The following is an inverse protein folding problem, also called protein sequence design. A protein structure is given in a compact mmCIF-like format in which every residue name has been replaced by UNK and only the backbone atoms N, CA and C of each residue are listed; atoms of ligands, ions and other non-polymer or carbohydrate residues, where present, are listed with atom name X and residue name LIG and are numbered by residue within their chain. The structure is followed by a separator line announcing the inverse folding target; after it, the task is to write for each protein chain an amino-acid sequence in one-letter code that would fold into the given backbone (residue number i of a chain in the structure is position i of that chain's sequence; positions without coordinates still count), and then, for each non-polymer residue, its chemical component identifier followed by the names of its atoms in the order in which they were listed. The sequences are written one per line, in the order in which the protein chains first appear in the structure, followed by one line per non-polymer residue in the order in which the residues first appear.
data_IF_882984979289
#
_entry.id   IF_882984979289
#
_cell.length_a   1.000
_cell.length_b   1.000
_cell.length_c   1.000
_cell.angle_alpha   90.00
_cell.angle_beta   90.00
_cell.angle_gamma   90.00
#
_symmetry.space_group_name_H-M   'P 1'
#
loop_
_entity.id
_entity.type
_entity.pdbx_description
1 polymer ?
#
# COMPACT_ATOMS: atom_id res chain seq x y z
N UNK A 1 10.07 -6.97 14.89
CA UNK A 1 10.02 -5.59 14.72
C UNK A 1 8.60 -4.98 14.73
N UNK A 2 8.31 -4.10 15.27
CA UNK A 2 7.39 -3.29 15.99
C UNK A 2 7.09 -2.06 15.59
N UNK A 3 6.21 -1.41 15.97
CA UNK A 3 5.85 -0.16 15.36
C UNK A 3 6.89 1.46 16.46
N UNK A 4 7.29 0.22 17.34
CA UNK A 4 7.97 1.26 17.97
C UNK A 4 9.30 1.66 17.59
N UNK A 5 9.92 1.15 16.60
CA UNK A 5 11.10 1.23 15.61
C UNK A 5 10.95 1.94 14.40
N UNK A 6 9.32 2.45 14.48
CA UNK A 6 8.90 3.84 13.33
C UNK A 6 8.84 4.88 13.39
N UNK A 7 9.43 6.09 13.30
CA UNK A 7 8.82 7.29 13.77
C UNK A 7 7.46 7.62 13.44
N UNK A 8 7.09 7.17 12.22
CA UNK A 8 5.13 7.64 11.92
C UNK A 8 4.15 7.15 13.03
N UNK A 9 3.48 7.89 13.96
CA UNK A 9 2.58 8.06 14.71
C UNK A 9 1.64 7.03 14.88
N UNK A 10 2.00 5.94 15.43
CA UNK A 10 1.47 4.78 15.17
C UNK A 10 -0.25 4.91 16.04
N UNK A 11 -0.41 6.14 16.69
CA UNK A 11 -2.14 6.28 17.38
C UNK A 11 -3.03 7.56 15.78
N UNK A 12 -2.38 7.77 15.34
CA UNK A 12 -2.77 8.56 14.10
C UNK A 12 -3.77 7.34 13.45
N UNK A 13 -5.05 8.43 13.04
CA UNK A 13 -5.64 7.24 12.33
C UNK A 13 -5.10 6.94 10.94
N UNK A 14 -4.82 5.95 10.37
CA UNK A 14 -3.76 4.91 9.48
C UNK A 14 -4.77 4.13 8.07
N UNK A 15 -4.55 4.52 7.04
CA UNK A 15 -4.76 3.58 6.20
C UNK A 15 -4.12 2.22 5.94
N UNK A 16 -4.84 1.20 5.40
CA UNK A 16 -4.25 0.33 5.50
C UNK A 16 -4.32 -0.06 3.81
N UNK A 17 -3.40 -0.17 2.84
CA UNK A 17 -3.01 -0.55 1.86
C UNK A 17 -2.42 -2.22 1.42
N UNK A 18 -3.14 -2.92 0.78
CA UNK A 18 -3.05 -4.52 1.39
C UNK A 18 -2.71 -5.02 -0.14
N UNK A 19 -1.76 -5.39 -0.49
CA UNK A 19 -1.39 -6.02 -1.92
C UNK A 19 -0.25 -6.90 -1.98
N UNK A 20 0.08 -7.14 -3.77
CA UNK A 20 1.19 -7.40 -3.93
C UNK A 20 2.45 -6.76 -4.41
N UNK A 21 2.08 -5.37 -4.91
CA UNK A 21 2.85 -4.42 -5.61
C UNK A 21 3.98 -4.81 -6.26
N UNK A 22 4.02 -5.69 -7.05
CA UNK A 22 5.51 -6.40 -8.07
C UNK A 22 5.10 -6.62 -9.08
N UNK A 23 5.44 -5.58 -10.32
CA UNK A 23 5.84 -4.47 -9.62
C UNK A 23 5.12 -3.15 -9.36
N UNK A 24 5.48 -2.56 -8.50
CA UNK A 24 4.79 -0.95 -8.23
C UNK A 24 4.42 -0.13 -9.04
N UNK A 25 3.94 0.61 -9.51
CA UNK A 25 3.01 1.15 -11.07
C UNK A 25 2.55 2.51 -10.77
N UNK A 26 2.18 2.99 -11.88
CA UNK A 26 0.97 4.00 -11.83
C UNK A 26 -0.01 4.13 -10.97
N UNK A 27 -0.59 3.13 -11.14
CA UNK A 27 -2.08 2.33 -10.22
C UNK A 27 -1.90 2.34 -9.16
N UNK A 28 -0.87 1.82 -8.46
CA UNK A 28 -0.45 1.54 -6.95
C UNK A 28 0.11 3.19 -6.74
N UNK A 29 0.60 3.94 -7.41
CA UNK A 29 0.75 5.58 -6.60
C UNK A 29 -0.16 6.24 -6.80
N UNK A 30 -1.07 5.90 -7.32
CA UNK A 30 -2.91 6.69 -7.45
C UNK A 30 -3.87 6.20 -6.13
N UNK A 31 -3.49 5.03 -5.96
CA UNK A 31 -4.12 4.36 -4.95
C UNK A 31 -3.33 5.01 -3.54
N UNK A 32 -2.15 4.81 -3.60
CA UNK A 32 -1.76 5.25 -2.09
C UNK A 32 -1.88 6.66 -1.99
N UNK A 33 -1.94 7.83 -2.85
CA UNK A 33 -2.52 9.01 -3.25
C UNK A 33 -3.83 9.36 -2.59
N UNK A 34 -5.05 8.05 -2.77
CA UNK A 34 -6.25 8.11 -2.42
C UNK A 34 -5.88 8.16 -1.05
N UNK A 35 -5.48 7.30 -0.34
CA UNK A 35 -5.76 6.23 1.02
C UNK A 35 -4.43 7.63 1.95
N UNK A 36 -3.71 8.21 1.36
CA UNK A 36 -2.94 8.89 2.30
C UNK A 36 -4.10 10.49 2.24
N UNK A 37 -5.10 10.79 1.28
CA UNK A 37 -5.85 11.88 1.62
C UNK A 37 -6.56 11.76 2.43
N UNK A 38 -7.11 10.43 2.77
CA UNK A 38 -8.05 10.33 4.26
C UNK A 38 -7.57 10.57 5.64
N UNK A 39 -6.63 9.97 5.28
CA UNK A 39 -5.92 10.43 7.00
C UNK A 39 -4.69 11.15 6.96
N UNK A 40 -4.02 11.34 6.17
CA UNK A 40 -2.40 11.89 6.10
C UNK A 40 -1.33 10.66 6.03
N UNK A 41 -1.67 9.35 6.95
CA UNK A 41 -0.99 8.34 7.06
C UNK A 41 -1.26 7.02 6.80
N UNK A 42 0.01 6.23 5.89
CA UNK A 42 -0.64 5.24 5.24
C UNK A 42 0.18 3.82 5.56
N UNK A 43 -0.18 2.49 5.86
CA UNK A 43 0.68 1.33 5.92
C UNK A 43 0.81 0.64 5.19
N UNK A 44 1.57 0.65 3.92
CA UNK A 44 1.93 -0.84 2.67
C UNK A 44 2.42 -1.37 3.25
N UNK A 45 1.20 -2.57 2.92
CA UNK A 45 1.06 -4.29 3.23
C UNK A 45 1.33 -5.03 1.96
N UNK A 46 2.65 -5.38 1.96
CA UNK A 46 3.19 -6.12 0.75
C UNK A 46 3.20 -7.68 1.16
N UNK A 47 1.74 -8.11 0.48
CA UNK A 47 1.59 -9.27 0.74
C UNK A 47 2.44 -10.44 0.10
N UNK A 48 2.99 -11.38 0.62
CA UNK A 48 4.39 -12.39 0.33
C UNK A 48 3.09 -13.48 -0.32
N UNK A 49 3.22 -13.66 -1.97
CA UNK A 49 2.58 -14.74 -2.68
C UNK A 49 3.55 -15.88 -3.04
N UNK A 50 4.66 -15.79 -2.68
CA UNK A 50 6.06 -16.68 -2.90
C UNK A 50 6.35 -16.45 -4.02
N UNK A 51 5.74 -15.44 -5.02
CA UNK A 51 6.17 -15.19 -6.25
C UNK A 51 7.19 -14.22 -6.42
N UNK A 52 8.41 -13.59 -7.41
CA UNK A 52 8.70 -12.73 -7.61
C UNK A 52 9.74 -12.23 -6.00
N UNK A 53 10.15 -11.00 -5.83
CA UNK A 53 10.49 -10.42 -5.14
C UNK A 53 9.92 -9.00 -4.95
N UNK A 54 10.69 -8.44 -3.59
CA UNK A 54 9.79 -7.38 -2.98
C UNK A 54 10.78 -6.05 -3.28
N UNK A 55 9.96 -4.74 -3.92
CA UNK A 55 10.84 -3.44 -4.09
C UNK A 55 10.55 -2.91 -3.64
N UNK A 56 11.16 -2.47 -2.55
CA UNK A 56 10.65 -1.29 -1.36
C UNK A 56 11.95 -0.21 -1.61
N UNK A 57 12.87 -0.37 -2.39
CA UNK A 57 13.93 0.41 -2.95
C UNK A 57 12.66 1.78 -4.06
N UNK A 58 12.21 0.91 -4.91
CA UNK A 58 11.94 1.35 -5.79
C UNK A 58 10.20 2.18 -5.45
N UNK A 59 9.73 1.34 -4.71
CA UNK A 59 8.42 1.96 -3.87
C UNK A 59 8.80 3.49 -3.36
N UNK A 60 10.00 3.25 -2.47
CA UNK A 60 10.52 4.51 -1.73
C UNK A 60 10.79 5.69 -2.52
N UNK A 61 11.24 5.26 -3.70
CA UNK A 61 12.16 6.79 -4.41
C UNK A 61 11.24 7.17 -5.69
N UNK A 62 9.93 6.07 -5.45
CA UNK A 62 8.49 6.55 -6.72
C UNK A 62 8.21 7.46 -5.69
N UNK A 63 7.82 7.36 -4.55
CA UNK A 63 6.73 8.12 -3.70
C UNK A 63 7.44 9.28 -3.41
N UNK A 64 9.03 9.56 -3.20
CA UNK A 64 10.02 10.44 -2.60
C UNK A 64 10.16 11.37 -4.01
N UNK A 65 9.78 11.21 -5.22
CA UNK A 65 9.69 12.10 -6.36
C UNK A 65 8.38 13.09 -6.46
N UNK A 66 7.66 12.32 -5.71
CA UNK A 66 6.06 12.58 -5.73
C UNK A 66 5.93 13.59 -3.94
N UNK A 67 6.43 13.71 -3.64
CA UNK A 67 6.72 14.40 -2.78
C UNK A 67 6.25 13.80 -0.72
N UNK A 68 6.37 12.56 -0.81
CA UNK A 68 5.75 11.76 -0.30
C UNK A 68 6.96 10.80 0.91
N UNK A 69 7.54 11.19 2.02
CA UNK A 69 8.37 10.43 2.84
C UNK A 69 8.54 9.35 3.28
N UNK A 70 8.81 8.59 3.31
CA UNK A 70 8.85 7.53 4.41
C UNK A 70 9.25 7.63 5.91
N UNK A 71 8.06 6.53 6.70
CA UNK A 71 8.26 6.82 7.92
C UNK A 71 7.67 8.13 8.28
N UNK A 72 7.48 8.81 7.51
CA UNK A 72 6.67 10.02 7.84
C UNK A 72 5.23 10.17 7.51
N UNK A 73 4.67 9.74 5.86
CA UNK A 73 3.81 9.82 5.48
C UNK A 73 3.48 8.70 5.15
N UNK A 74 3.79 7.49 5.44
CA UNK A 74 4.05 6.07 5.40
C UNK A 74 5.30 4.83 5.52
N UNK A 75 4.52 3.92 6.08
CA UNK A 75 5.91 2.97 5.88
C UNK A 75 5.37 1.74 5.17
N UNK A 76 6.16 0.38 5.03
CA UNK A 76 6.20 -0.46 4.43
C UNK A 76 6.13 -1.84 4.95
N UNK A 77 5.57 -2.76 5.42
CA UNK A 77 5.46 -3.62 6.08
C UNK A 77 4.97 -5.17 4.78
N UNK A 78 6.60 -6.19 5.23
CA UNK A 78 5.97 -7.20 3.99
C UNK A 78 5.56 -8.21 5.36
N UNK A 79 3.76 -8.88 4.80
CA UNK A 79 2.77 -9.48 5.48
C UNK A 79 2.76 -11.16 5.11
N UNK A 80 2.11 -11.85 6.29
CA UNK A 80 1.96 -13.15 4.88
C UNK A 80 1.22 -13.02 3.84
N UNK A 81 0.65 -14.08 3.20
CA UNK A 81 -0.52 -13.97 2.00
C UNK A 81 -1.52 -14.04 2.26
N UNK A 82 -1.88 -12.25 3.32
CA UNK A 82 -3.52 -12.63 3.21
C UNK A 82 -4.34 -12.64 2.74
N UNK A 83 -4.98 -13.29 2.89
CA UNK A 83 -6.97 -13.72 1.51
C UNK A 83 -7.69 -13.22 2.31
N UNK A 84 -8.12 -12.93 3.40
CA UNK A 84 -9.36 -12.30 4.13
C UNK A 84 -9.11 -11.46 5.53
N UNK A 85 -9.55 -10.53 5.61
CA UNK A 85 -10.22 -9.60 6.39
C UNK A 85 -11.21 -9.69 7.29
N UNK A 86 -11.05 -10.13 8.53
CA UNK A 86 -11.94 -10.10 9.36
C UNK A 86 -11.87 -9.66 10.99
N UNK A 87 -13.38 -8.90 10.93
CA UNK A 87 -13.56 -8.41 12.10
C UNK A 87 -14.68 -8.64 12.95
N UNK A 88 -14.80 -8.37 14.17
CA UNK A 88 -15.80 -8.39 15.23
C UNK A 88 -16.84 -7.77 14.96
N UNK A 89 -16.41 -6.43 15.33
CA UNK A 89 -17.53 -5.10 15.85
C UNK A 89 -16.67 -3.85 14.15
N UNK A 90 -17.79 -3.43 14.49
CA UNK A 90 -17.40 -2.38 12.71
C UNK A 90 -17.04 -1.05 13.27
N UNK A 91 -16.56 -1.06 14.75
CA UNK A 91 -16.47 0.13 15.38
C UNK A 91 -15.18 1.14 15.05
N UNK A 92 -14.94 2.52 13.97
CA UNK A 92 -13.99 2.58 13.46
C UNK A 92 -13.39 2.20 11.99
N UNK A 93 -13.74 1.05 11.82
CA UNK A 93 -13.40 0.57 10.51
C UNK A 93 -14.03 0.79 9.58
N UNK A 94 -13.55 1.36 7.97
CA UNK A 94 -14.01 0.96 7.16
C UNK A 94 -13.44 0.73 5.92
N UNK A 95 -13.83 -0.34 5.45
CA UNK A 95 -13.25 -1.22 4.11
C UNK A 95 -13.55 -0.72 2.36
N UNK A 96 -13.01 -0.09 1.88
CA UNK A 96 -13.13 0.84 1.00
C UNK A 96 -12.47 0.29 -0.34
N UNK A 97 -13.23 0.05 -1.62
CA UNK A 97 -12.53 0.18 -2.73
C UNK A 97 -12.43 1.28 -3.44
N UNK A 98 -11.47 1.86 -3.94
CA UNK A 98 -11.11 2.84 -4.51
C UNK A 98 -11.20 2.75 -6.33
N UNK A 99 -12.29 3.46 -6.95
CA UNK A 99 -12.00 3.21 -8.45
C UNK A 99 -11.38 4.36 -8.96
N UNK A 100 -10.51 3.75 -9.55
CA UNK A 100 -9.13 4.74 -10.10
C UNK A 100 -9.78 5.03 -11.40
N UNK A 101 -10.67 5.07 -12.36
CA UNK A 101 -10.80 5.57 -13.50
C UNK A 101 -10.35 3.98 -14.44
N UNK A 102 -11.27 4.00 -15.71
CA UNK A 102 -10.82 3.00 -16.48
C UNK A 102 -9.44 2.79 -17.03
N UNK A 103 -9.20 3.67 -17.26
CA UNK A 103 -7.25 3.52 -17.77
C UNK A 103 -6.59 2.42 -16.99
N UNK A 104 -6.52 3.60 -15.81
CA UNK A 104 -5.58 2.86 -14.60
C UNK A 104 -5.91 1.47 -13.84
N UNK A 105 -7.39 1.34 -14.12
CA UNK A 105 -7.74 0.04 -13.20
C UNK A 105 -7.56 -1.30 -14.16
N UNK A 106 -7.11 -0.90 -15.53
CA UNK A 106 -6.95 -1.78 -16.63
C UNK A 106 -5.36 -2.19 -16.71
N UNK A 107 -4.66 -0.99 -15.91
CA UNK A 107 -2.76 -1.29 -15.59
C UNK A 107 -3.23 -2.62 -14.12
N UNK A 108 -2.36 -4.08 -14.04
CA UNK A 108 -2.13 -4.95 -13.05
C UNK A 108 -0.93 -5.03 -13.16
N UNK A 109 -0.14 -4.88 -12.23
CA UNK A 109 1.01 -6.00 -11.77
C UNK A 109 1.26 -7.15 -12.48
N UNK A 110 0.45 -8.05 -12.67
CA UNK A 110 0.71 -10.10 -13.33
C UNK A 110 0.26 -9.21 -14.61
N UNK A 111 0.03 -8.18 -15.69
CA UNK A 111 0.64 -7.96 -17.11
C UNK A 111 1.53 -7.34 -17.59
N UNK A 112 2.03 -6.26 -16.67
CA UNK A 112 3.68 -5.77 -15.92
C UNK A 112 4.55 -7.03 -16.28
N UNK A 113 4.24 -7.65 -15.31
CA UNK A 113 5.25 -8.77 -15.13
C UNK A 113 5.34 -10.10 -15.89
N UNK A 114 4.38 -10.22 -16.96
CA UNK A 114 4.02 -10.83 -17.77
C UNK A 114 4.78 -10.44 -19.46
N UNK A 115 4.74 -8.89 -18.75
CA UNK A 115 5.41 -8.58 -20.54
C UNK A 115 4.24 -8.13 -21.47
N UNK A 116 3.12 -8.07 -20.99
CA UNK A 116 1.82 -7.83 -21.72
C UNK A 116 1.40 -6.29 -20.98
#
# INVERSE_FOLDING_TARGET
MGFEDYKMDRQKPTVQMLGRFQPWHEGHRELFKRAHGKTGQVVIMVRDTGEGWFDQPDIIADLLGHGYEYDVDYIIMHVPNIVNITYGRGVGYKIEQEHLGEEIEKISATEIRNGK
#
